data_IF_727320586807
#
_entry.id   IF_727320586807
#
_cell.length_a   1.000
_cell.length_b   1.000
_cell.length_c   1.000
_cell.angle_alpha   90.00
_cell.angle_beta   90.00
_cell.angle_gamma   90.00
#
_symmetry.space_group_name_H-M   'P 1'
#
loop_
_entity.id
_entity.type
_entity.pdbx_description
1 polymer ?
#
# COMPACT_ATOMS: atom_id res chain seq x y z
N UNK A 1 -3.92 8.08 -2.10
CA UNK A 1 -4.05 6.90 -2.15
C UNK A 1 -5.22 6.50 -1.75
N UNK A 2 -5.70 5.10 -1.80
CA UNK A 2 -7.06 4.61 -0.81
C UNK A 2 -6.28 3.36 -0.41
N UNK A 3 -6.82 2.87 0.76
CA UNK A 3 -6.05 1.55 1.36
C UNK A 3 -8.04 1.03 1.64
N UNK A 4 -7.75 -0.16 0.84
CA UNK A 4 -9.49 -1.25 0.92
C UNK A 4 -8.70 -2.06 2.26
N UNK A 5 -9.44 -1.99 3.59
CA UNK A 5 -8.84 -2.82 4.74
C UNK A 5 -10.05 -4.08 4.51
N UNK A 6 -9.18 -5.11 4.22
CA UNK A 6 -9.76 -6.31 4.19
C UNK A 6 -9.55 -7.24 5.38
N UNK A 7 -10.76 -7.64 6.01
CA UNK A 7 -10.55 -8.24 7.13
C UNK A 7 -11.90 -9.35 7.53
N UNK A 8 -11.33 -10.33 8.04
CA UNK A 8 -12.37 -11.51 7.87
C UNK A 8 -13.37 -11.35 10.03
N UNK A 9 -12.31 -10.48 10.46
CA UNK A 9 -12.63 -10.24 12.10
C UNK A 9 -13.51 -8.96 12.17
N UNK A 10 -14.66 -8.60 12.94
CA UNK A 10 -15.15 -7.58 13.35
C UNK A 10 -14.18 -6.68 14.23
N UNK A 11 -13.35 -5.50 13.73
CA UNK A 11 -12.72 -4.97 14.22
C UNK A 11 -13.47 -3.91 15.17
N UNK A 12 -13.44 -4.29 16.76
CA UNK A 12 -13.87 -3.33 17.44
C UNK A 12 -12.95 -1.94 17.84
N UNK A 13 -13.87 -1.15 18.07
CA UNK A 13 -13.57 0.37 18.48
C UNK A 13 -11.67 0.64 19.32
N UNK A 14 -11.56 -0.51 19.82
CA UNK A 14 -10.10 -0.83 20.13
C UNK A 14 -8.98 -0.43 19.06
N UNK A 15 -9.73 -0.93 18.30
CA UNK A 15 -8.50 -1.19 16.48
C UNK A 15 -8.68 0.47 15.84
N UNK A 16 -9.42 0.90 15.82
CA UNK A 16 -8.95 2.29 15.25
C UNK A 16 -7.76 2.99 15.25
N UNK A 17 -7.07 3.42 16.35
CA UNK A 17 -5.84 3.66 16.38
C UNK A 17 -4.63 2.93 16.28
N UNK A 18 -5.21 1.82 16.38
CA UNK A 18 -3.98 0.67 15.32
C UNK A 18 -3.83 0.71 14.05
N UNK A 19 -5.05 0.45 13.64
CA UNK A 19 -5.32 1.03 12.06
C UNK A 19 -4.76 1.94 11.31
N UNK A 20 -5.11 3.35 12.07
CA UNK A 20 -4.52 5.00 11.79
C UNK A 20 -2.91 4.39 11.95
N UNK A 21 -2.09 4.27 12.78
CA UNK A 21 -0.85 4.02 13.02
C UNK A 21 -0.34 3.24 12.11
N UNK A 22 -0.81 1.52 11.68
CA UNK A 22 -0.07 1.26 10.02
C UNK A 22 0.02 1.72 9.04
N UNK A 23 -1.85 2.62 8.69
CA UNK A 23 -1.86 3.22 7.45
C UNK A 23 -0.67 4.46 7.51
N UNK A 24 -0.43 4.85 8.81
CA UNK A 24 0.44 5.78 8.53
C UNK A 24 1.94 5.61 7.79
N UNK A 25 2.60 4.37 8.57
CA UNK A 25 3.49 3.64 8.39
C UNK A 25 3.70 2.94 7.30
N UNK A 26 2.40 2.91 6.69
CA UNK A 26 2.53 2.18 5.08
C UNK A 26 2.42 3.35 4.30
N UNK A 27 1.89 4.10 4.28
CA UNK A 27 1.62 5.65 3.28
C UNK A 27 3.44 6.14 3.62
N UNK A 28 4.05 6.11 4.65
CA UNK A 28 5.47 7.04 4.50
C UNK A 28 6.25 6.06 3.45
N UNK A 29 5.96 4.54 3.90
CA UNK A 29 6.79 3.71 3.21
C UNK A 29 6.90 3.66 1.79
N UNK A 30 5.48 3.48 1.10
CA UNK A 30 4.98 3.57 -0.37
C UNK A 30 5.34 4.85 -1.42
N UNK A 31 5.00 6.16 -0.39
CA UNK A 31 6.04 7.25 -0.57
C UNK A 31 7.07 7.52 -0.72
N UNK A 32 8.21 6.92 -0.12
CA UNK A 32 9.38 6.57 -0.28
C UNK A 32 9.60 5.79 -1.16
N UNK A 33 9.38 4.78 -1.20
CA UNK A 33 9.62 4.13 -2.39
C UNK A 33 9.24 4.26 -3.85
N UNK A 34 7.86 4.93 -4.09
CA UNK A 34 7.09 6.20 -5.24
C UNK A 34 8.40 6.83 -5.58
N UNK A 35 9.13 7.82 -4.58
CA UNK A 35 10.15 8.55 -4.66
C UNK A 35 11.60 8.08 -5.19
N UNK A 36 11.70 6.91 -4.45
CA UNK A 36 12.96 6.10 -4.79
C UNK A 36 13.33 6.02 -6.13
N UNK A 37 12.49 5.36 -6.65
CA UNK A 37 12.03 4.67 -8.31
C UNK A 37 11.47 5.42 -9.15
N UNK A 38 11.27 6.81 -8.99
CA UNK A 38 11.07 7.88 -9.81
C UNK A 38 9.63 7.01 -10.56
N UNK A 39 8.17 6.74 -9.88
CA UNK A 39 7.36 6.25 -10.64
C UNK A 39 6.11 7.63 -10.75
N UNK A 40 6.36 7.92 -12.15
CA UNK A 40 6.21 8.87 -12.49
C UNK A 40 4.62 9.04 -12.04
N UNK A 41 4.03 10.11 -11.97
CA UNK A 41 3.05 10.92 -11.04
C UNK A 41 1.55 10.66 -11.80
N UNK A 42 0.85 9.72 -12.41
CA UNK A 42 0.32 10.00 -13.81
C UNK A 42 -1.10 10.80 -13.22
N UNK A 43 -1.31 11.20 -11.86
CA UNK A 43 -2.94 11.19 -10.76
C UNK A 43 -2.19 12.72 -9.44
N UNK A 44 -2.88 12.97 -9.63
CA UNK A 44 -2.48 14.36 -8.63
C UNK A 44 -2.64 13.49 -6.99
N UNK A 45 -1.23 13.73 -6.65
CA UNK A 45 -1.26 13.42 -5.16
C UNK A 45 -0.90 11.84 -4.88
N UNK A 46 -0.77 10.99 -6.22
CA UNK A 46 -0.75 9.38 -5.79
C UNK A 46 -2.40 9.05 -5.92
N UNK A 47 -3.08 9.47 -5.83
CA UNK A 47 -4.63 9.35 -5.54
C UNK A 47 -5.25 7.94 -6.08
N UNK A 48 -4.95 7.68 -7.50
CA UNK A 48 -4.88 6.91 -7.99
C UNK A 48 -4.38 5.48 -7.51
N UNK A 49 -3.04 5.66 -6.76
CA UNK A 49 -3.13 4.20 -6.18
C UNK A 49 -4.15 3.64 -4.65
N UNK A 50 -4.40 2.55 -5.40
CA UNK A 50 -4.97 2.16 -4.71
C UNK A 50 -4.65 0.45 -3.94
N UNK A 51 -4.21 -0.05 -2.65
CA UNK A 51 -4.07 -0.77 -2.21
C UNK A 51 -4.76 -1.26 -1.51
N UNK A 52 -4.92 -2.63 -1.41
CA UNK A 52 -5.35 -3.65 -0.57
C UNK A 52 -4.90 -3.93 0.97
N UNK A 53 -5.17 -4.02 2.23
CA UNK A 53 -5.21 -4.39 3.54
C UNK A 53 -5.36 -5.53 3.85
N UNK A 54 -4.60 -6.57 3.85
CA UNK A 54 -5.06 -7.86 4.66
C UNK A 54 -4.91 -8.16 6.04
N UNK A 55 -5.63 -7.18 7.23
CA UNK A 55 -5.19 -6.89 7.97
C UNK A 55 -5.13 -8.52 9.48
N UNK A 56 -6.01 -9.15 8.94
CA UNK A 56 -5.12 -10.55 9.57
C UNK A 56 -4.24 -11.47 9.57
N UNK A 57 -3.21 -11.33 7.92
CA UNK A 57 -2.06 -11.73 7.25
C UNK A 57 -1.36 -10.47 7.97
N UNK A 58 -1.70 -9.05 8.13
CA UNK A 58 -0.41 -8.13 7.95
C UNK A 58 0.30 -7.61 7.00
N UNK A 59 0.21 -7.57 5.51
CA UNK A 59 0.52 -7.73 4.57
C UNK A 59 -0.51 -6.61 3.13
N UNK A 60 -0.19 -5.82 2.75
CA UNK A 60 -0.34 -4.83 1.53
C UNK A 60 -0.38 -5.17 0.31
N UNK A 61 -1.16 -5.35 -0.70
CA UNK A 61 -1.04 -5.28 -1.58
C UNK A 61 -1.83 -4.31 -2.81
N UNK A 62 -1.23 -4.00 -4.03
CA UNK A 62 -1.28 -3.40 -4.54
C UNK A 62 -2.73 -3.67 -5.40
N UNK A 63 -3.85 -2.93 -4.86
CA UNK A 63 -5.47 -3.77 -5.77
C UNK A 63 -5.47 -3.11 -7.26
N UNK A 64 -6.01 -3.86 -8.35
CA UNK A 64 -6.66 -3.89 -9.42
C UNK A 64 -7.09 -3.43 -10.26
N UNK A 65 -7.58 -2.01 -8.95
CA UNK A 65 -8.27 -1.06 -9.16
C UNK A 65 -7.46 0.19 -9.24
N UNK A 66 -5.90 0.16 -9.30
CA UNK A 66 -5.03 0.71 -9.70
C UNK A 66 -5.23 0.75 -11.16
N UNK A 67 -5.39 2.13 -11.64
CA UNK A 67 -4.84 2.31 -13.48
C UNK A 67 -4.04 2.08 -14.04
N UNK A 68 -3.48 0.98 -14.89
CA UNK A 68 -2.50 0.72 -16.15
C UNK A 68 -1.93 2.38 -16.35
N UNK A 69 -1.07 2.71 -16.76
CA UNK A 69 0.35 1.28 -16.66
C UNK A 69 0.38 1.51 -15.19
N UNK A 70 0.15 2.15 -14.00
CA UNK A 70 1.21 2.57 -12.65
C UNK A 70 0.70 1.14 -12.08
N UNK A 71 -0.41 0.48 -12.37
CA UNK A 71 -0.16 -1.13 -11.51
C UNK A 71 0.80 -2.35 -11.92
N UNK A 72 0.61 -2.34 -13.72
CA UNK A 72 1.97 -3.08 -13.99
C UNK A 72 3.18 -2.50 -14.18
N UNK A 73 3.71 -1.18 -13.58
CA UNK A 73 4.58 -0.63 -13.63
C UNK A 73 5.14 -0.97 -11.73
N UNK A 74 4.06 -0.78 -10.76
CA UNK A 74 4.04 -1.13 -9.61
C UNK A 74 4.20 -2.65 -9.50
N UNK A 75 3.93 -3.57 -10.06
CA UNK A 75 3.95 -5.06 -9.80
C UNK A 75 5.70 -5.43 -10.12
N UNK A 76 6.25 -4.60 -11.35
CA UNK A 76 7.50 -4.98 -11.74
C UNK A 76 8.47 -4.33 -10.90
N UNK A 77 8.35 -3.26 -9.89
CA UNK A 77 8.83 -2.66 -8.95
C UNK A 77 9.26 -3.48 -7.47
N UNK A 78 7.76 -3.41 -7.42
CA UNK A 78 7.71 -4.29 -5.98
C UNK A 78 8.14 -5.67 -5.83
N UNK A 79 7.99 -6.26 -6.89
CA UNK A 79 9.00 -7.66 -6.93
C UNK A 79 10.40 -7.93 -6.61
N UNK A 80 10.55 -6.71 -7.08
CA UNK A 80 12.22 -6.37 -6.80
C UNK A 80 12.35 -5.97 -5.64
N UNK A 81 11.88 -5.85 -4.73
CA UNK A 81 11.62 -5.56 -3.21
C UNK A 81 11.07 -6.37 -2.66
N UNK A 82 12.51 -7.30 -2.52
CA UNK A 82 11.91 -8.65 -1.96
C UNK A 82 11.83 -8.39 -0.21
N UNK A 83 11.03 -9.22 0.35
CA UNK A 83 10.28 -8.93 1.44
C UNK A 83 11.48 -9.84 2.89
N UNK A 84 12.60 -9.21 2.27
CA UNK A 84 13.54 -9.90 3.28
C UNK A 84 15.20 -8.96 3.94
N UNK A 85 14.85 -7.80 3.31
CA UNK A 85 15.30 -6.20 4.12
C UNK A 85 15.04 -6.09 5.08
N UNK A 86 15.12 -7.37 6.36
CA UNK A 86 15.25 -6.94 7.87
C UNK A 86 16.91 -7.17 7.92
N UNK A 87 17.38 -6.44 8.46
CA UNK A 87 19.00 -6.10 8.85
C UNK A 87 19.81 -5.43 7.68
#
# INVERSE_FOLDING_TARGET
>A
MKINWQSQTKLDEVYVQTKLDMEYAFRKKVSKFLIQNQIEECCDDYKCLVFNFFVDQGYFEISPETPEPIYSNFLSFWKKLSLNEAS
#
